data_IF_453625351072
#
_entry.id   IF_453625351072
#
_cell.length_a   1.000
_cell.length_b   1.000
_cell.length_c   1.000
_cell.angle_alpha   90.00
_cell.angle_beta   90.00
_cell.angle_gamma   90.00
#
_symmetry.space_group_name_H-M   'P 1'
#
loop_
_entity.id
_entity.type
_entity.pdbx_description
1 polymer ?
#
# COMPACT_ATOMS: atom_id res chain seq x y z
N UNK A 1 17.07 6.46 21.48
CA UNK A 1 16.70 6.91 20.36
C UNK A 1 16.31 5.61 19.94
N UNK A 2 15.44 4.87 18.79
CA UNK A 2 14.95 3.65 17.54
C UNK A 2 15.01 4.33 16.66
N UNK A 3 16.14 3.57 15.80
CA UNK A 3 16.21 3.49 14.50
C UNK A 3 16.62 2.34 13.77
N UNK A 4 16.33 2.07 12.44
CA UNK A 4 16.85 0.99 11.72
C UNK A 4 17.97 0.99 10.58
N UNK A 5 18.71 -0.12 10.30
CA UNK A 5 19.90 0.49 9.31
C UNK A 5 19.18 0.16 8.21
N UNK A 6 19.87 -0.01 7.04
CA UNK A 6 19.04 0.03 5.63
C UNK A 6 18.25 0.79 5.03
N UNK A 7 17.64 0.80 4.08
CA UNK A 7 16.43 1.12 3.18
C UNK A 7 15.11 1.79 3.92
N UNK A 8 14.73 1.58 4.92
CA UNK A 8 13.57 1.72 5.46
C UNK A 8 13.58 1.06 7.26
N UNK A 9 12.44 2.08 8.04
CA UNK A 9 12.51 1.65 9.60
C UNK A 9 12.12 -0.19 9.47
N UNK A 10 11.37 -0.06 10.30
CA UNK A 10 10.87 -1.80 10.75
C UNK A 10 9.37 -1.88 9.40
N UNK A 11 9.69 -2.57 8.13
CA UNK A 11 8.06 -2.75 6.87
C UNK A 11 7.62 -3.68 7.80
N UNK A 12 7.37 -4.59 9.27
CA UNK A 12 6.10 -5.26 9.39
C UNK A 12 6.56 -6.47 9.98
N UNK A 13 6.01 -7.35 9.94
CA UNK A 13 6.05 -8.84 10.30
C UNK A 13 6.95 -9.40 9.73
N UNK A 14 7.19 -10.48 9.46
CA UNK A 14 7.76 -11.61 8.24
C UNK A 14 6.41 -12.49 8.07
N UNK A 15 5.74 -12.29 7.18
CA UNK A 15 4.43 -12.94 6.62
C UNK A 15 4.34 -14.23 6.15
N UNK A 16 5.82 -14.97 6.06
CA UNK A 16 5.77 -16.37 5.75
C UNK A 16 5.90 -17.18 8.38
N UNK A 17 5.93 -16.42 8.71
CA UNK A 17 5.92 -17.00 10.21
C UNK A 17 4.32 -17.04 11.03
N UNK A 18 3.48 -16.10 10.27
CA UNK A 18 2.03 -16.27 10.48
C UNK A 18 1.86 -17.32 10.00
N UNK A 19 1.02 -17.91 11.69
CA UNK A 19 0.32 -19.15 11.53
C UNK A 19 1.36 -20.11 12.13
N UNK A 20 2.73 -19.70 12.44
CA UNK A 20 3.43 -20.58 13.10
C UNK A 20 3.53 -20.43 14.92
N UNK A 21 4.50 -21.60 15.81
CA UNK A 21 4.63 -20.70 17.19
C UNK A 21 4.94 -19.51 17.08
N UNK A 22 4.96 -18.69 18.07
CA UNK A 22 5.87 -17.28 18.32
C UNK A 22 6.98 -17.56 19.00
N UNK A 23 7.77 -16.80 18.85
CA UNK A 23 9.15 -17.12 20.30
C UNK A 23 8.50 -15.69 21.62
N UNK A 24 9.34 -15.80 22.45
CA UNK A 24 9.15 -14.88 23.19
C UNK A 24 10.41 -13.64 23.14
N UNK A 25 10.73 -12.97 22.95
CA UNK A 25 9.38 -11.86 23.74
C UNK A 25 8.10 -11.71 22.37
N UNK A 26 6.93 -11.33 22.55
CA UNK A 26 5.86 -11.15 21.38
C UNK A 26 6.02 -9.82 21.39
N UNK A 27 5.75 -9.08 20.25
CA UNK A 27 5.75 -7.82 19.56
C UNK A 27 5.02 -6.83 20.58
N UNK A 28 3.80 -7.03 20.91
CA UNK A 28 3.60 -6.25 21.72
C UNK A 28 4.30 -6.51 23.18
N UNK A 29 4.64 -6.80 23.95
CA UNK A 29 5.50 -7.04 25.13
C UNK A 29 6.58 -6.19 25.08
N UNK A 30 7.35 -6.24 23.60
CA UNK A 30 8.15 -5.21 23.47
C UNK A 30 7.51 -3.87 23.41
N UNK A 31 6.57 -4.05 22.86
CA UNK A 31 6.40 -2.46 22.40
C UNK A 31 5.36 -1.82 24.10
N UNK A 32 4.72 -2.69 24.92
CA UNK A 32 4.76 -2.03 26.12
C UNK A 32 5.32 -1.60 27.49
N UNK A 33 6.97 -2.47 26.75
CA UNK A 33 8.22 -2.08 27.74
C UNK A 33 8.74 -1.06 26.59
N UNK A 34 8.45 -0.35 25.87
CA UNK A 34 9.21 1.02 25.20
C UNK A 34 8.16 1.76 25.34
N UNK A 35 6.77 1.40 25.59
CA UNK A 35 5.83 2.75 25.81
C UNK A 35 5.91 2.94 27.56
N UNK A 36 6.29 1.64 28.40
CA UNK A 36 6.29 2.08 30.06
C UNK A 36 7.97 3.03 30.48
N UNK A 37 8.85 2.63 29.19
CA UNK A 37 9.97 3.39 29.58
C UNK A 37 9.69 4.38 30.53
N UNK A 38 10.55 4.51 31.28
CA UNK A 38 10.79 5.74 32.26
C UNK A 38 11.34 7.00 31.52
N UNK A 39 11.95 7.11 30.77
CA UNK A 39 12.73 7.72 29.72
C UNK A 39 12.02 8.17 28.33
N UNK A 40 11.73 8.79 27.63
CA UNK A 40 11.90 9.24 26.36
C UNK A 40 12.48 8.61 25.46
N UNK A 41 11.62 8.01 24.45
CA UNK A 41 11.75 7.10 23.27
C UNK A 41 11.66 7.71 22.28
N UNK A 42 12.55 7.96 21.21
CA UNK A 42 12.23 8.19 20.17
C UNK A 42 12.43 7.51 18.88
N UNK A 43 11.46 7.08 18.42
CA UNK A 43 11.71 6.47 17.11
C UNK A 43 11.97 7.69 15.91
N UNK A 44 12.95 7.07 14.85
CA UNK A 44 13.49 7.64 13.58
C UNK A 44 13.18 7.07 12.97
N UNK A 45 12.23 7.54 12.24
CA UNK A 45 11.42 7.00 10.53
C UNK A 45 12.03 7.06 9.47
N UNK A 46 12.33 6.07 8.69
CA UNK A 46 12.78 6.52 7.24
C UNK A 46 12.17 5.43 6.45
N UNK A 47 11.99 5.34 4.83
CA UNK A 47 11.18 4.81 3.97
C UNK A 47 10.04 3.97 4.43
N UNK A 48 9.52 3.17 4.53
CA UNK A 48 8.38 2.93 4.55
C UNK A 48 7.71 1.79 6.09
N UNK A 49 7.62 2.65 7.28
CA UNK A 49 7.60 1.72 8.31
C UNK A 49 5.81 1.45 8.11
N UNK A 50 5.84 0.18 8.23
CA UNK A 50 4.39 -0.60 7.67
C UNK A 50 3.94 -1.45 8.75
N UNK A 51 2.73 -1.55 8.85
CA UNK A 51 1.90 -2.65 10.16
C UNK A 51 2.73 -2.81 11.85
N UNK A 52 3.20 -3.71 11.40
CA UNK A 52 4.19 -4.31 13.13
C UNK A 52 5.27 -3.00 13.55
N UNK A 53 6.08 -2.48 12.22
CA UNK A 53 6.20 -1.41 12.36
C UNK A 53 6.27 -0.04 12.63
N UNK A 54 5.24 -0.13 12.24
CA UNK A 54 4.46 1.40 12.64
C UNK A 54 3.69 1.13 14.17
N UNK A 55 3.51 -0.11 14.41
CA UNK A 55 3.10 -0.38 15.71
C UNK A 55 3.97 -0.18 17.02
N UNK A 56 5.12 -0.57 16.47
CA UNK A 56 6.62 -0.29 16.97
C UNK A 56 6.71 1.34 17.61
N UNK A 57 6.81 2.37 15.96
CA UNK A 57 6.54 3.58 16.70
C UNK A 57 5.76 4.19 17.19
N UNK A 58 4.24 3.77 17.06
CA UNK A 58 3.20 3.79 18.27
C UNK A 58 4.04 3.93 19.65
N UNK A 59 4.03 2.72 19.76
CA UNK A 59 4.96 2.46 21.23
C UNK A 59 5.88 3.03 21.75
N UNK A 60 6.76 4.14 21.11
CA UNK A 60 7.78 5.24 20.63
C UNK A 60 6.98 6.39 21.45
N UNK A 61 7.34 7.28 22.19
CA UNK A 61 6.68 8.30 23.02
C UNK A 61 7.07 9.53 21.82
N UNK A 62 7.32 9.50 21.11
CA UNK A 62 8.03 10.43 19.90
C UNK A 62 8.53 10.18 18.68
N UNK A 63 8.18 10.20 17.45
CA UNK A 63 8.46 10.25 16.36
C UNK A 63 9.25 11.06 15.45
N UNK A 64 10.31 11.33 15.00
CA UNK A 64 10.24 11.66 13.98
C UNK A 64 11.00 11.00 12.77
N UNK A 65 10.35 11.74 11.55
CA UNK A 65 10.58 10.98 10.00
C UNK A 65 11.60 12.02 9.06
N UNK A 66 12.42 11.11 8.43
CA UNK A 66 13.02 11.59 7.24
C UNK A 66 11.94 12.06 5.86
N UNK A 67 12.35 13.21 5.25
CA UNK A 67 11.34 13.17 4.26
C UNK A 67 11.17 12.20 3.62
N UNK A 68 10.14 12.25 2.73
CA UNK A 68 9.72 10.97 1.90
C UNK A 68 9.11 9.55 2.32
N UNK A 69 9.28 9.73 3.97
CA UNK A 69 8.45 8.74 4.42
C UNK A 69 7.39 8.49 4.21
N UNK A 70 6.96 7.12 4.66
CA UNK A 70 5.63 6.84 3.86
C UNK A 70 4.91 5.70 4.94
N UNK A 71 4.08 5.69 6.43
CA UNK A 71 3.69 4.78 6.91
C UNK A 71 2.72 4.41 6.79
N UNK A 72 1.77 3.31 6.89
CA UNK A 72 1.02 2.62 6.94
C UNK A 72 0.83 1.54 7.67
N UNK A 73 -0.55 1.02 7.84
CA UNK A 73 -1.18 -0.26 8.11
C UNK A 73 -1.74 -1.44 7.36
N UNK A 74 -0.97 -1.79 6.45
CA UNK A 74 -1.48 -2.71 5.36
C UNK A 74 -2.11 -3.75 5.54
N UNK A 75 -2.46 -4.59 6.59
CA UNK A 75 -2.52 -5.41 7.12
C UNK A 75 -3.84 -6.09 6.42
N UNK A 76 -4.88 -4.81 6.00
CA UNK A 76 -6.02 -5.49 5.82
C UNK A 76 -5.88 -5.70 3.70
N UNK A 77 -4.88 -5.57 3.33
CA UNK A 77 -4.42 -6.35 2.21
C UNK A 77 -4.03 -7.75 2.70
N UNK A 78 -4.25 -8.40 3.43
CA UNK A 78 -3.71 -9.81 3.85
C UNK A 78 -4.79 -10.34 4.66
N UNK A 79 -5.94 -9.98 4.67
CA UNK A 79 -7.08 -10.22 5.40
C UNK A 79 -6.99 -10.03 6.82
N UNK A 80 -5.73 -9.16 7.29
CA UNK A 80 -5.92 -8.92 8.78
C UNK A 80 -6.16 -7.41 8.95
N UNK A 81 -6.12 -7.38 10.50
CA UNK A 81 -5.77 -5.64 11.13
C UNK A 81 -4.29 -6.02 11.80
N UNK A 82 -4.39 -4.43 12.36
CA UNK A 82 -2.84 -4.62 13.20
C UNK A 82 -3.25 -5.23 14.63
N UNK A 83 -1.98 -6.18 15.13
CA UNK A 83 -2.53 -6.92 16.10
C UNK A 83 -1.61 -6.97 17.44
N UNK A 84 -0.66 -5.99 17.26
CA UNK A 84 0.03 -5.61 18.48
C UNK A 84 -0.25 -4.09 19.25
N UNK A 85 -1.39 -4.00 18.79
CA UNK A 85 -2.17 -2.51 19.28
C UNK A 85 -2.03 -1.17 18.71
N UNK A 86 -2.22 -1.53 17.66
CA UNK A 86 -2.03 -0.60 16.23
C UNK A 86 -3.38 0.06 16.32
N UNK A 87 -4.59 -0.98 16.40
CA UNK A 87 -6.12 -0.28 16.41
C UNK A 87 -6.01 0.91 17.62
N UNK A 88 -5.78 0.21 18.40
CA UNK A 88 -5.71 1.01 19.62
C UNK A 88 -5.00 2.44 19.86
N UNK A 89 -4.06 2.51 19.60
CA UNK A 89 -2.65 3.64 19.56
C UNK A 89 -3.31 4.65 18.72
N UNK A 90 -3.49 3.81 17.08
CA UNK A 90 -3.44 5.15 15.76
C UNK A 90 -4.39 5.92 16.10
N UNK A 91 -5.92 5.80 16.82
CA UNK A 91 -6.80 6.69 16.81
C UNK A 91 -6.54 7.50 18.01
N UNK A 92 -5.93 7.00 18.83
CA UNK A 92 -5.40 8.11 20.01
C UNK A 92 -4.56 9.01 19.21
N UNK A 93 -3.36 8.83 18.61
CA UNK A 93 -2.36 9.64 18.11
C UNK A 93 -3.10 10.42 16.55
N UNK A 94 -3.92 9.85 15.93
CA UNK A 94 -4.25 10.75 14.75
C UNK A 94 -5.79 11.06 14.51
N UNK A 95 -6.75 10.95 15.57
CA UNK A 95 -8.33 10.71 15.68
C UNK A 95 -9.18 9.48 15.08
N UNK A 96 -9.94 9.03 15.06
CA UNK A 96 -10.89 7.84 14.47
C UNK A 96 -11.12 7.95 13.61
N UNK A 97 -11.73 8.92 13.15
CA UNK A 97 -11.37 9.04 11.16
C UNK A 97 -10.36 8.70 10.52
N UNK A 98 -9.02 9.41 10.78
CA UNK A 98 -7.84 9.02 10.04
C UNK A 98 -7.69 7.61 10.44
N UNK A 99 -7.68 7.22 11.90
CA UNK A 99 -7.28 5.75 11.71
C UNK A 99 -8.16 4.73 11.33
N UNK A 100 -9.92 5.04 11.11
CA UNK A 100 -10.49 4.17 9.85
C UNK A 100 -9.84 4.06 8.94
N UNK A 101 -9.44 5.26 8.10
CA UNK A 101 -9.10 5.50 6.63
C UNK A 101 -7.85 4.47 6.82
N UNK A 102 -7.21 4.53 7.63
CA UNK A 102 -5.81 3.89 7.12
C UNK A 102 -5.94 2.20 7.92
N UNK A 103 -6.53 1.87 8.86
CA UNK A 103 -7.16 1.02 8.85
C UNK A 103 -7.89 -0.18 7.98
N UNK A 104 -8.73 0.40 7.70
CA UNK A 104 -9.20 -0.30 6.59
C UNK A 104 -9.17 -0.63 5.07
N UNK A 105 -8.31 0.61 4.56
CA UNK A 105 -7.90 0.55 3.47
C UNK A 105 -6.39 0.30 2.87
N UNK A 106 -5.51 0.46 4.17
CA UNK A 106 -4.33 -0.04 4.16
C UNK A 106 -3.40 1.04 3.09
N UNK A 107 -3.97 2.14 3.21
CA UNK A 107 -2.79 3.43 2.34
C UNK A 107 -1.82 3.51 3.07
N UNK A 108 -0.93 4.48 2.40
CA UNK A 108 0.00 4.77 2.97
C UNK A 108 0.16 6.82 3.10
N UNK A 109 0.11 6.98 4.16
CA UNK A 109 0.61 8.36 4.44
C UNK A 109 1.63 8.87 4.21
N UNK A 110 1.91 10.18 3.24
CA UNK A 110 3.52 10.62 3.39
C UNK A 110 3.79 11.31 4.64
N UNK A 111 4.82 11.29 4.53
CA UNK A 111 5.87 12.29 5.92
C UNK A 111 4.90 13.48 6.60
N UNK A 112 4.53 14.26 5.29
CA UNK A 112 3.63 16.01 5.32
C UNK A 112 2.37 15.72 5.63
N UNK A 113 1.51 14.70 5.36
CA UNK A 113 0.13 14.37 5.82
C UNK A 113 -0.06 13.65 7.57
N UNK A 114 1.27 12.55 7.55
CA UNK A 114 1.29 12.08 9.19
C UNK A 114 1.82 13.01 9.95
N UNK A 115 2.38 14.43 9.26
CA UNK A 115 2.75 15.16 10.44
C UNK A 115 1.53 16.15 10.85
N UNK A 116 0.96 16.67 10.29
CA UNK A 116 -0.25 17.37 9.83
C UNK A 116 -1.62 16.52 11.16
N UNK A 117 -1.39 15.06 10.75
CA UNK A 117 -2.50 14.37 11.51
C UNK A 117 -1.93 13.89 13.17
N UNK A 118 -0.79 14.33 13.26
CA UNK A 118 -0.04 13.76 14.53
C UNK A 118 0.71 12.92 14.95
N UNK A 119 0.34 11.71 13.50
CA UNK A 119 1.17 10.79 13.56
C UNK A 119 2.68 10.91 13.86
N UNK A 120 3.17 12.08 13.27
CA UNK A 120 4.29 12.36 13.52
C UNK A 120 4.73 13.33 14.26
N UNK A 121 5.78 14.24 15.05
CA UNK A 121 6.02 14.77 15.61
C UNK A 121 7.22 16.54 15.16
N UNK A 122 8.02 15.96 14.10
CA UNK A 122 8.73 16.32 13.10
C UNK A 122 8.93 15.52 12.12
N UNK A 123 9.32 16.32 11.14
CA UNK A 123 9.97 16.38 10.07
C UNK A 123 11.38 16.88 9.95
N UNK A 124 12.28 15.60 9.85
CA UNK A 124 13.81 15.94 9.91
C UNK A 124 14.41 16.78 8.40
N UNK A 125 15.67 17.37 9.10
CA UNK A 125 16.35 17.85 7.82
C UNK A 125 17.77 17.25 7.31
N UNK A 126 17.81 16.16 8.34
CA UNK A 126 19.20 15.07 8.15
C UNK A 126 18.75 14.07 7.29
N UNK A 127 19.55 13.45 6.67
CA UNK A 127 19.74 12.40 5.49
C UNK A 127 19.76 11.12 6.14
N UNK A 128 20.48 11.11 7.54
CA UNK A 128 20.62 9.97 8.05
C UNK A 128 19.66 9.89 9.57
N UNK A 129 18.81 8.88 9.95
CA UNK A 129 17.35 8.16 10.61
C UNK A 129 18.46 8.24 11.83
N UNK A 130 19.31 8.23 11.78
CA UNK A 130 20.09 8.16 13.81
C UNK A 130 20.41 9.59 13.72
N UNK A 131 21.31 9.97 12.60
CA UNK A 131 21.26 11.41 13.36
C UNK A 131 19.94 12.62 13.41
N UNK A 132 19.28 12.43 12.58
CA UNK A 132 17.73 12.66 12.90
C UNK A 132 16.93 12.43 14.26
N UNK A 133 17.33 11.77 14.62
CA UNK A 133 16.91 10.69 15.81
C UNK A 133 17.53 11.75 16.79
N UNK A 134 18.70 11.39 17.14
CA UNK A 134 19.80 11.77 18.46
C UNK A 134 19.36 13.83 18.15
N UNK A 135 19.59 14.21 17.29
CA UNK A 135 19.07 15.63 17.13
C UNK A 135 17.66 15.97 17.84
N UNK A 136 16.42 15.13 17.62
CA UNK A 136 15.35 15.56 17.80
C UNK A 136 14.96 15.18 19.71
N UNK A 137 16.00 13.82 19.86
CA UNK A 137 15.98 13.41 20.91
C UNK A 137 16.68 14.68 22.10
N UNK A 138 17.93 15.44 21.44
CA UNK A 138 18.17 16.60 22.00
C UNK A 138 17.24 18.02 22.78
N UNK A 139 16.83 17.96 21.27
CA UNK A 139 15.52 18.87 21.89
C UNK A 139 14.33 18.80 22.72
N UNK A 140 14.00 17.21 22.80
CA UNK A 140 13.13 16.44 23.73
C UNK A 140 13.79 16.67 25.31
N UNK A 141 15.03 16.51 25.05
CA UNK A 141 15.74 16.57 26.31
C UNK A 141 15.84 18.13 27.24
N UNK A 142 16.26 19.26 25.77
CA UNK A 142 16.28 20.53 26.67
C UNK A 142 15.48 20.71 26.88
N UNK A 143 14.27 20.95 26.30
CA UNK A 143 12.90 21.15 26.29
C UNK A 143 12.32 20.33 27.52
N UNK A 144 12.84 19.40 28.20
CA UNK A 144 12.57 18.68 29.66
C UNK A 144 11.14 18.03 29.33
N UNK A 145 10.58 17.74 28.08
CA UNK A 145 9.45 16.77 27.55
C UNK A 145 9.68 15.43 28.56
N UNK A 146 8.31 15.09 29.01
CA UNK A 146 8.39 13.71 29.69
C UNK A 146 7.83 12.64 28.66
N UNK A 147 7.77 11.30 29.00
CA UNK A 147 7.50 10.38 28.34
C UNK A 147 6.08 10.79 28.51
N UNK A 148 5.40 10.20 26.74
CA UNK A 148 3.95 10.00 26.70
C UNK A 148 3.79 9.00 25.64
N UNK A 149 3.03 8.42 26.67
CA UNK A 149 2.54 7.07 26.23
C UNK A 149 1.44 7.32 26.04
N UNK A 150 0.81 7.10 24.28
CA UNK A 150 -0.55 6.86 23.46
C UNK A 150 -1.44 5.86 24.18
N UNK A 151 -1.06 5.14 25.09
CA UNK A 151 -2.22 4.16 25.39
C UNK A 151 -2.76 4.89 26.58
N UNK A 152 -2.38 6.55 26.84
CA UNK A 152 -3.04 6.99 28.08
C UNK A 152 -3.71 8.59 27.44
N UNK A 153 -3.60 8.81 26.23
CA UNK A 153 -4.27 9.89 25.83
C UNK A 153 -5.73 8.98 24.55
N UNK A 154 -6.92 9.90 25.57
CA UNK A 154 -8.10 9.95 25.31
C UNK A 154 -8.95 11.05 24.18
N UNK A 155 -8.31 12.18 24.24
CA UNK A 155 -8.43 13.38 23.76
C UNK A 155 -8.59 13.01 22.25
N UNK A 156 -8.38 12.47 21.47
CA UNK A 156 -8.74 12.49 19.81
C UNK A 156 -9.84 10.83 19.78
N UNK A 157 -9.90 10.81 20.52
CA UNK A 157 -10.88 9.40 21.01
C UNK A 157 -12.55 9.85 20.57
N UNK A 158 -12.97 11.04 20.68
CA UNK A 158 -14.43 11.61 20.64
C UNK A 158 -14.48 11.85 18.75
N UNK A 159 -15.33 11.37 18.43
CA UNK A 159 -16.23 11.37 17.51
C UNK A 159 -17.66 11.25 17.40
N UNK A 160 -18.29 11.68 15.84
CA UNK A 160 -19.91 10.89 16.01
C UNK A 160 -19.77 9.24 16.09
N UNK A 161 -20.13 9.08 16.62
CA UNK A 161 -20.58 7.56 17.04
C UNK A 161 -21.48 6.87 15.56
N UNK A 162 -22.12 7.40 14.87
CA UNK A 162 -22.56 7.23 13.33
C UNK A 162 -21.44 7.19 12.48
N UNK A 163 -20.24 7.56 12.85
CA UNK A 163 -18.90 7.43 11.68
C UNK A 163 -18.82 5.38 11.41
N UNK A 164 -19.05 4.67 12.35
CA UNK A 164 -18.66 3.61 12.56
C UNK A 164 -20.27 2.68 11.83
N UNK A 165 -20.93 2.99 11.76
CA UNK A 165 -22.20 2.32 10.52
C UNK A 165 -22.42 3.06 9.74
N UNK A 166 -21.82 3.85 8.97
CA UNK A 166 -21.59 4.42 7.71
C UNK A 166 -20.53 4.08 7.27
N UNK A 167 -18.92 3.89 8.39
CA UNK A 167 -18.07 3.47 7.64
C UNK A 167 -18.58 2.17 7.09
N UNK A 168 -19.20 1.20 7.94
CA UNK A 168 -19.49 -0.57 7.61
C UNK A 168 -20.27 -0.57 6.55
N UNK A 169 -21.26 0.73 6.43
CA UNK A 169 -22.06 0.32 5.10
C UNK A 169 -21.29 0.94 3.34
N UNK A 170 -20.25 1.23 3.94
CA UNK A 170 -19.40 1.92 2.78
C UNK A 170 -18.83 0.68 2.28
N UNK A 171 -18.14 0.04 3.10
CA UNK A 171 -17.35 -0.82 3.24
C UNK A 171 -17.80 -2.44 2.69
N UNK A 172 -19.08 -2.81 3.12
CA UNK A 172 -19.73 -3.56 2.10
C UNK A 172 -20.06 -3.44 1.29
N UNK A 173 -20.55 -2.29 0.39
CA UNK A 173 -20.65 -2.25 -0.56
C UNK A 173 -18.93 -2.02 -1.45
N UNK A 174 -17.67 -2.30 -1.12
CA UNK A 174 -16.98 -1.22 -1.54
C UNK A 174 -15.87 -3.19 -1.70
N UNK A 175 -15.86 -3.54 -1.24
CA UNK A 175 -14.74 -4.79 -0.73
C UNK A 175 -16.03 -6.21 -1.05
N UNK A 176 -17.01 -6.28 -0.88
CA UNK A 176 -17.30 -7.36 -2.23
C UNK A 176 -17.54 -8.78 -0.60
N UNK A 177 -17.42 -8.73 0.91
CA UNK A 177 -17.67 -9.60 1.27
C UNK A 177 -16.33 -10.11 2.32
N UNK A 178 -15.10 -9.16 2.07
CA UNK A 178 -14.15 -9.13 2.58
C UNK A 178 -14.07 -8.82 4.49
N UNK A 179 -13.45 -9.65 5.42
CA UNK A 179 -14.07 -9.68 6.53
C UNK A 179 -13.20 -8.65 7.37
N UNK A 180 -11.69 -7.96 7.29
CA UNK A 180 -11.16 -7.63 7.66
C UNK A 180 -11.47 -6.38 7.63
N UNK A 181 -11.80 -5.36 6.52
CA UNK A 181 -11.95 -4.03 6.23
C UNK A 181 -13.39 -4.29 7.83
N UNK A 182 -14.09 -4.89 7.80
CA UNK A 182 -14.82 -4.41 8.97
C UNK A 182 -14.63 -5.07 10.20
N UNK A 183 -13.65 -5.87 10.41
CA UNK A 183 -12.90 -6.10 11.34
C UNK A 183 -12.46 -5.22 12.35
N UNK A 184 -11.79 -4.19 10.94
CA UNK A 184 -10.82 -3.31 11.29
C UNK A 184 -11.96 -1.97 11.78
N UNK A 185 -12.98 -1.75 11.76
CA UNK A 185 -13.94 -1.41 12.14
C UNK A 185 -13.83 -1.22 13.52
N UNK A 186 -14.58 -2.16 13.51
CA UNK A 186 -14.91 -3.04 15.30
C UNK A 186 -13.63 -2.78 15.96
N UNK A 187 -12.48 -2.91 15.62
CA UNK A 187 -10.89 -2.86 16.40
C UNK A 187 -11.19 -1.40 16.62
N UNK A 188 -11.25 -0.68 15.67
CA UNK A 188 -11.10 0.74 15.96
C UNK A 188 -12.38 1.63 17.23
N UNK A 189 -13.31 0.57 16.48
CA UNK A 189 -14.45 1.30 17.68
C UNK A 189 -15.02 1.07 19.06
N UNK A 190 -13.56 -0.34 19.49
CA UNK A 190 -13.21 -0.30 20.23
C UNK A 190 -12.54 0.00 21.58
N UNK A 191 -11.75 1.29 21.11
CA UNK A 191 -10.80 2.17 21.40
C UNK A 191 -11.51 3.37 21.73
N UNK A 192 -13.28 3.69 21.40
CA UNK A 192 -13.88 4.39 21.75
C UNK A 192 -14.39 4.01 22.76
N UNK A 193 -14.89 2.81 23.19
CA UNK A 193 -15.98 2.31 23.57
C UNK A 193 -15.20 2.09 25.07
N UNK A 194 -13.95 1.17 25.17
CA UNK A 194 -13.59 0.24 26.49
C UNK A 194 -11.91 1.08 26.92
N UNK A 195 -11.06 1.03 27.97
CA UNK A 195 -10.15 1.43 28.31
C UNK A 195 -9.04 0.93 27.51
N UNK A 196 -7.84 1.41 27.25
CA UNK A 196 -6.88 1.27 26.84
C UNK A 196 -6.44 -1.40 26.98
N UNK A 197 -6.61 -1.64 27.70
CA UNK A 197 -6.55 -2.86 28.64
C UNK A 197 -7.59 -3.91 27.66
N UNK A 198 -8.83 -3.10 28.07
CA UNK A 198 -9.90 -4.23 27.19
C UNK A 198 -9.86 -4.18 25.68
N UNK A 199 -9.50 -2.95 25.03
CA UNK A 199 -9.14 -2.37 24.17
C UNK A 199 -8.05 -3.21 23.28
N UNK A 200 -7.28 -3.48 23.60
CA UNK A 200 -6.17 -4.42 23.02
C UNK A 200 -6.30 -5.65 23.64
N UNK A 201 -7.37 -6.44 24.54
CA UNK A 201 -8.27 -7.77 24.43
C UNK A 201 -8.69 -7.83 23.42
N UNK A 202 -9.54 -7.17 22.96
CA UNK A 202 -10.83 -7.11 21.96
C UNK A 202 -10.30 -6.92 20.54
N UNK A 203 -8.95 -6.23 20.16
CA UNK A 203 -8.26 -6.02 19.21
C UNK A 203 -7.60 -7.37 18.96
N UNK A 204 -7.10 -8.34 20.00
CA UNK A 204 -6.63 -9.96 19.83
C UNK A 204 -7.46 -10.68 19.36
N UNK A 205 -8.33 -10.64 20.06
CA UNK A 205 -10.03 -11.46 19.64
C UNK A 205 -10.22 -11.28 17.91
N UNK A 206 -10.51 -9.97 17.90
CA UNK A 206 -10.77 -9.99 16.54
C UNK A 206 -9.21 -10.46 15.32
N UNK A 207 -8.23 -9.86 16.18
CA UNK A 207 -7.14 -10.25 15.19
C UNK A 207 -7.04 -11.68 15.08
N UNK A 208 -7.54 -12.72 16.15
CA UNK A 208 -7.45 -14.61 16.05
C UNK A 208 -8.33 -14.36 14.96
N UNK A 209 -9.29 -14.32 15.34
CA UNK A 209 -10.77 -14.35 14.08
C UNK A 209 -10.28 -14.05 12.73
N UNK A 210 -9.53 -13.35 12.29
CA UNK A 210 -9.13 -13.13 11.18
C UNK A 210 -8.06 -13.53 10.89
N UNK A 211 -6.98 -14.06 12.04
CA UNK A 211 -5.71 -15.44 11.20
C UNK A 211 -6.25 -16.60 11.17
N UNK A 212 -7.90 -17.12 11.74
CA UNK A 212 -8.27 -17.98 11.34
C UNK A 212 -9.12 -18.29 9.99
N UNK A 213 -9.24 -17.11 9.41
CA UNK A 213 -10.69 -16.58 8.12
C UNK A 213 -9.99 -17.62 7.25
N UNK A 214 -10.12 -18.06 6.24
CA UNK A 214 -9.52 -18.97 4.91
C UNK A 214 -9.62 -17.44 4.19
N UNK A 215 -10.06 -16.33 4.14
CA UNK A 215 -9.51 -15.74 3.61
C UNK A 215 -8.44 -15.20 3.58
N UNK A 216 -7.88 -14.76 4.72
CA UNK A 216 -6.31 -14.20 5.05
C UNK A 216 -5.31 -15.64 4.65
N UNK A 217 -5.92 -16.61 4.17
CA UNK A 217 -4.74 -17.94 3.41
C UNK A 217 -4.99 -17.19 2.08
N UNK A 218 -5.91 -17.15 1.48
CA UNK A 218 -6.32 -16.78 0.24
C UNK A 218 -5.54 -15.43 -0.24
N UNK A 219 -5.97 -14.50 0.39
CA UNK A 219 -5.09 -13.22 0.40
C UNK A 219 -3.59 -12.81 0.62
N UNK A 220 -2.96 -14.23 1.26
CA UNK A 220 -1.35 -14.22 1.36
C UNK A 220 -0.74 -15.15 0.31
N UNK A 221 -1.62 -16.22 0.12
CA UNK A 221 -1.34 -17.01 -1.32
C UNK A 221 -1.38 -16.18 -2.68
N UNK A 222 -2.71 -15.22 -2.79
CA UNK A 222 -2.41 -14.39 -3.73
C UNK A 222 -1.07 -13.28 -3.65
N UNK A 223 -1.17 -12.61 -2.61
CA UNK A 223 0.24 -11.71 -2.17
C UNK A 223 1.63 -12.29 -2.69
N UNK A 224 1.61 -13.43 -2.47
CA UNK A 224 3.41 -14.00 -2.86
C UNK A 224 3.07 -14.74 -4.29
N UNK A 225 1.74 -14.76 -5.09
CA UNK A 225 1.71 -15.20 -6.34
C UNK A 225 1.85 -14.01 -7.33
N UNK A 226 1.67 -13.06 -7.08
CA UNK A 226 1.47 -11.48 -7.63
C UNK A 226 2.90 -11.22 -7.85
N UNK A 227 4.36 -11.28 -6.16
CA UNK A 227 5.28 -11.25 -6.54
C UNK A 227 6.14 -12.27 -7.30
N UNK A 228 5.65 -13.32 -7.12
CA UNK A 228 6.56 -14.35 -7.84
C UNK A 228 6.27 -14.45 -9.58
N UNK A 229 5.18 -14.01 -9.99
CA UNK A 229 4.98 -14.39 -11.17
C UNK A 229 5.56 -12.94 -11.72
N UNK A 230 6.32 -11.74 -11.21
CA UNK A 230 7.48 -10.81 -11.33
C UNK A 230 8.64 -11.21 -11.97
N UNK A 231 8.58 -12.60 -11.18
CA UNK A 231 10.33 -13.05 -11.40
C UNK A 231 10.23 -14.29 -12.42
N UNK A 232 10.56 -13.78 -13.88
CA UNK A 232 10.70 -15.09 -15.17
C UNK A 232 11.26 -15.76 -14.13
N UNK A 233 11.13 -17.28 -14.53
CA UNK A 233 12.50 -18.15 -14.10
C UNK A 233 13.58 -18.57 -15.28
N UNK A 234 14.85 -18.68 -14.95
CA UNK A 234 15.60 -18.75 -15.71
C UNK A 234 16.60 -17.16 -15.97
N UNK A 235 15.88 -16.32 -15.95
CA UNK A 235 16.70 -14.94 -16.47
C UNK A 235 17.39 -14.79 -14.85
N UNK A 236 18.45 -14.17 -14.96
CA UNK A 236 19.16 -13.14 -14.05
C UNK A 236 18.37 -12.05 -13.70
N UNK A 237 18.53 -11.35 -12.89
CA UNK A 237 18.24 -10.32 -12.64
C UNK A 237 18.99 -9.16 -13.17
N UNK A 238 19.91 -9.12 -13.77
CA UNK A 238 20.95 -8.64 -14.84
C UNK A 238 20.27 -8.46 -16.04
N UNK A 239 19.52 -9.16 -16.37
CA UNK A 239 19.02 -8.81 -17.73
C UNK A 239 18.36 -8.26 -18.10
N UNK A 240 18.79 -7.00 -18.87
CA UNK A 240 18.04 -6.17 -19.08
C UNK A 240 16.67 -6.55 -20.41
N UNK A 241 15.79 -5.64 -19.72
CA UNK A 241 14.50 -6.11 -20.49
C UNK A 241 14.88 -5.26 -21.99
N UNK A 242 14.28 -5.68 -22.88
CA UNK A 242 13.75 -5.19 -24.40
C UNK A 242 13.14 -4.16 -23.81
N UNK A 243 13.79 -2.84 -24.44
CA UNK A 243 13.29 -1.78 -25.08
C UNK A 243 12.25 -1.70 -25.40
N UNK A 244 10.30 -1.61 -25.48
CA UNK A 244 9.15 -1.19 -25.68
C UNK A 244 8.81 0.02 -25.62
N UNK A 245 8.61 0.84 -27.28
CA UNK A 245 8.14 2.16 -27.26
C UNK A 245 6.93 2.60 -27.87
N UNK A 246 6.75 0.84 -28.18
CA UNK A 246 4.96 1.12 -29.11
C UNK A 246 4.43 -0.12 -29.28
N UNK A 247 3.07 -0.34 -28.98
CA UNK A 247 2.55 -1.32 -28.94
C UNK A 247 1.18 -1.01 -29.82
N UNK A 248 0.84 -2.54 -30.75
CA UNK A 248 -0.05 -2.88 -31.19
C UNK A 248 -1.28 -3.46 -30.60
N UNK A 249 -2.18 -3.10 -30.49
CA UNK A 249 -3.60 -3.50 -29.85
C UNK A 249 -4.79 -3.90 -31.21
N UNK A 250 -4.94 -5.16 -31.18
CA UNK A 250 -5.54 -5.77 -32.10
C UNK A 250 -7.42 -6.13 -31.58
N UNK A 251 -8.19 -4.91 -32.04
CA UNK A 251 -9.72 -5.09 -31.49
C UNK A 251 -9.80 -3.94 -30.23
N UNK A 252 -10.35 -3.12 -30.99
CA UNK A 252 -10.77 -1.91 -29.46
C UNK A 252 -12.28 -2.05 -28.95
N UNK A 253 -12.69 -3.22 -28.69
CA UNK A 253 -13.58 -3.68 -28.09
C UNK A 253 -13.51 -3.28 -26.22
N UNK A 254 -14.15 -3.98 -25.47
CA UNK A 254 -14.39 -3.20 -23.91
C UNK A 254 -12.98 -4.22 -23.71
N UNK A 255 -12.05 -4.78 -24.08
CA UNK A 255 -11.00 -5.16 -23.83
C UNK A 255 -10.07 -4.85 -23.98
N UNK A 256 -9.94 -4.38 -25.32
CA UNK A 256 -8.61 -4.17 -25.55
C UNK A 256 -8.28 -2.42 -25.77
N UNK A 257 -10.12 -1.98 -25.56
CA UNK A 257 -9.45 -0.84 -25.09
C UNK A 257 -9.07 -0.32 -23.43
N UNK A 258 -9.30 -1.12 -22.48
CA UNK A 258 -9.11 -1.34 -21.44
C UNK A 258 -7.42 -1.67 -21.73
N UNK A 259 -6.74 -2.71 -22.50
CA UNK A 259 -5.24 -3.10 -22.42
C UNK A 259 -4.48 -1.69 -23.15
N UNK A 260 -5.47 -0.95 -24.28
CA UNK A 260 -4.59 0.33 -24.87
C UNK A 260 -4.28 1.46 -23.21
N UNK A 261 -5.61 1.63 -22.64
CA UNK A 261 -5.16 2.43 -21.53
C UNK A 261 -4.22 2.16 -20.53
N UNK A 262 -3.83 0.96 -19.89
CA UNK A 262 -3.00 0.53 -19.18
C UNK A 262 -1.60 0.80 -20.07
N UNK A 263 -1.63 0.24 -21.57
CA UNK A 263 0.03 0.57 -21.91
C UNK A 263 0.05 2.02 -22.13
N UNK A 264 -0.87 3.00 -22.48
CA UNK A 264 -0.79 4.08 -22.42
C UNK A 264 -0.35 4.93 -21.31
N UNK A 265 -1.20 4.68 -19.98
CA UNK A 265 -0.94 4.65 -18.65
C UNK A 265 0.73 4.46 -18.24
N UNK A 266 0.99 3.44 -18.58
CA UNK A 266 3.09 2.79 -18.56
C UNK A 266 3.40 3.72 -19.60
N UNK A 267 3.38 4.97 -20.47
CA UNK A 267 3.83 5.50 -21.26
C UNK A 267 3.92 5.17 -22.81
N UNK A 268 3.54 4.04 -22.90
CA UNK A 268 3.62 3.40 -24.43
C UNK A 268 3.04 4.52 -25.34
N UNK A 269 3.50 4.28 -26.38
CA UNK A 269 2.25 4.51 -28.02
C UNK A 269 1.63 3.36 -28.02
N UNK A 270 0.39 3.28 -28.51
CA UNK A 270 -0.55 2.57 -28.48
C UNK A 270 -1.19 2.43 -29.84
N UNK A 271 -0.97 1.57 -31.21
CA UNK A 271 -1.80 1.58 -32.11
C UNK A 271 -3.04 0.62 -32.32
N UNK A 272 -3.89 0.97 -32.10
CA UNK A 272 -5.47 0.41 -32.07
C UNK A 272 -5.61 0.04 -33.88
N UNK A 273 -6.27 -1.64 -33.69
CA UNK A 273 -6.51 -1.98 -35.21
C UNK A 273 -7.59 -2.42 -34.97
N UNK A 274 -8.42 -2.28 -35.71
CA UNK A 274 -9.90 -2.70 -36.15
C UNK A 274 -10.21 -3.43 -37.76
N UNK A 275 -11.08 -4.57 -37.44
CA UNK A 275 -11.94 -4.49 -38.88
C UNK A 275 -12.32 -3.56 -39.83
N UNK A 276 -12.87 -2.66 -39.10
CA UNK A 276 -13.40 -1.57 -40.47
C UNK A 276 -13.25 -0.02 -39.00
N UNK A 277 -13.51 1.12 -39.84
CA UNK A 277 -13.38 2.49 -39.26
C UNK A 277 -14.37 2.60 -38.52
N UNK A 278 -15.52 2.12 -38.75
CA UNK A 278 -16.37 2.29 -37.54
C UNK A 278 -16.33 1.63 -36.06
N UNK A 279 -15.98 0.12 -36.78
CA UNK A 279 -15.60 -0.04 -35.02
C UNK A 279 -14.40 0.66 -34.08
N UNK A 280 -13.52 1.40 -34.94
CA UNK A 280 -12.19 1.93 -34.69
C UNK A 280 -12.95 2.87 -33.93
N UNK A 281 -13.32 4.02 -34.63
CA UNK A 281 -13.92 4.77 -33.97
C UNK A 281 -14.90 4.73 -32.55
N UNK A 282 -15.97 3.52 -32.64
CA UNK A 282 -16.51 3.51 -31.16
C UNK A 282 -15.42 3.16 -30.62
N UNK A 283 -14.52 2.42 -30.93
CA UNK A 283 -13.60 2.09 -29.87
C UNK A 283 -12.81 3.06 -29.52
N UNK A 284 -12.18 3.83 -30.37
CA UNK A 284 -11.38 5.16 -29.65
C UNK A 284 -12.96 6.52 -28.94
N UNK A 285 -14.16 6.11 -29.36
CA UNK A 285 -14.59 7.13 -28.32
C UNK A 285 -15.21 6.34 -26.95
N UNK A 286 -15.53 4.74 -26.55
CA UNK A 286 -15.49 4.26 -25.55
C UNK A 286 -13.85 4.80 -24.64
N UNK A 287 -12.76 4.67 -25.34
CA UNK A 287 -11.82 5.02 -24.72
C UNK A 287 -11.73 6.22 -23.74
N UNK A 288 -12.12 7.35 -24.60
CA UNK A 288 -12.17 8.90 -24.44
C UNK A 288 -13.44 8.99 -23.25
N UNK A 289 -14.63 8.43 -23.65
CA UNK A 289 -15.33 8.51 -22.45
C UNK A 289 -15.48 7.64 -20.69
N UNK A 290 -14.24 6.83 -20.85
CA UNK A 290 -13.61 6.42 -19.74
C UNK A 290 -12.57 7.34 -18.89
N UNK A 291 -11.65 8.39 -20.07
CA UNK A 291 -11.11 9.20 -19.24
C UNK A 291 -12.03 10.03 -18.53
N UNK A 292 -12.58 10.59 -19.64
CA UNK A 292 -13.42 11.53 -19.43
C UNK A 292 -13.75 11.20 -17.93
N UNK A 293 -14.94 10.36 -17.44
CA UNK A 293 -15.43 9.64 -16.35
C UNK A 293 -13.86 9.36 -15.42
N UNK A 294 -13.09 9.17 -15.46
CA UNK A 294 -11.57 9.44 -14.41
C UNK A 294 -11.56 10.35 -14.04
N UNK A 295 -11.64 11.96 -15.09
CA UNK A 295 -10.97 13.08 -14.63
C UNK A 295 -12.32 13.67 -13.76
N UNK A 296 -13.99 13.17 -14.05
CA UNK A 296 -15.20 13.57 -13.06
C UNK A 296 -14.98 12.78 -11.74
N UNK A 297 -14.35 12.08 -11.30
CA UNK A 297 -14.14 11.23 -10.15
C UNK A 297 -13.02 11.93 -9.52
N UNK A 298 -12.02 12.52 -10.06
CA UNK A 298 -10.40 13.17 -9.60
C UNK A 298 -9.67 12.07 -9.65
N UNK A 299 -9.84 11.03 -9.86
CA UNK A 299 -9.12 9.75 -10.15
C UNK A 299 -7.70 9.85 -11.44
N UNK A 300 -7.94 11.16 -12.20
CA UNK A 300 -7.10 11.88 -13.05
C UNK A 300 -7.18 13.21 -13.24
N UNK A 301 -6.21 13.69 -13.55
CA UNK A 301 -6.82 15.31 -14.02
C UNK A 301 -6.32 15.19 -15.67
N UNK A 302 -7.10 16.50 -16.19
CA UNK A 302 -7.51 16.81 -17.59
C UNK A 302 -5.90 16.60 -18.60
N UNK A 303 -4.99 17.40 -17.86
CA UNK A 303 -4.03 16.54 -18.79
C UNK A 303 -3.09 15.77 -18.98
N UNK A 304 -3.11 14.85 -17.77
CA UNK A 304 -2.97 13.25 -17.85
C UNK A 304 -3.92 12.35 -18.82
N UNK A 305 -5.42 13.26 -18.60
CA UNK A 305 -6.10 12.44 -19.37
C UNK A 305 -5.78 12.29 -21.08
N UNK A 306 -5.27 14.41 -21.37
CA UNK A 306 -4.80 14.21 -22.69
C UNK A 306 -3.62 13.68 -23.48
N UNK A 307 -2.70 13.61 -21.93
CA UNK A 307 -1.45 12.63 -22.43
C UNK A 307 -2.02 11.50 -23.07
N UNK A 308 -2.79 10.58 -22.01
CA UNK A 308 -2.82 9.16 -22.42
C UNK A 308 -3.53 8.76 -23.57
N UNK A 309 -4.85 9.77 -24.35
CA UNK A 309 -5.24 9.76 -25.64
C UNK A 309 -4.60 10.09 -26.71
N UNK A 310 -3.84 10.88 -26.67
CA UNK A 310 -2.31 11.39 -27.29
C UNK A 310 -1.59 10.02 -27.61
N UNK A 311 -1.60 9.40 -26.84
CA UNK A 311 -0.11 7.74 -27.00
C UNK A 311 -1.42 7.05 -27.76
N UNK A 312 -2.34 6.80 -27.57
CA UNK A 312 -3.76 5.70 -28.46
C UNK A 312 -4.05 6.27 -29.66
N UNK A 313 -3.82 5.55 -30.82
CA UNK A 313 -4.42 6.15 -32.03
C UNK A 313 -4.75 5.26 -32.80
N UNK A 314 -5.05 5.57 -34.41
CA UNK A 314 -5.02 3.96 -35.10
C UNK A 314 -3.25 4.46 -35.81
N UNK A 315 -3.64 2.54 -35.88
CA UNK A 315 -2.28 2.11 -36.74
C UNK A 315 -1.90 2.94 -37.71
N UNK A 316 -1.15 3.15 -38.12
CA UNK A 316 0.29 4.76 -38.89
C UNK A 316 0.14 3.57 -39.99
N UNK A 317 -0.51 3.48 -41.03
CA UNK A 317 -0.17 2.33 -42.24
C UNK A 317 -0.20 0.83 -42.33
N UNK A 318 -0.11 0.40 -42.88
CA UNK A 318 -0.04 -1.03 -43.17
C UNK A 318 1.55 -1.58 -42.99
N UNK A 319 2.27 -0.96 -42.95
CA UNK A 319 3.79 -1.02 -43.47
C UNK A 319 4.51 -1.50 -41.48
N UNK A 320 3.86 -1.38 -40.67
CA UNK A 320 4.08 -1.67 -38.96
C UNK A 320 4.00 -3.38 -38.62
N UNK A 321 2.36 -3.91 -39.61
CA UNK A 321 2.15 -5.78 -39.26
C UNK A 321 3.17 -6.29 -40.17
N UNK A 322 4.18 -5.30 -41.07
CA UNK A 322 5.05 -6.41 -41.60
C UNK A 322 6.29 -7.15 -40.64
N UNK A 323 6.94 -6.17 -39.90
CA UNK A 323 8.20 -6.53 -38.96
C UNK A 323 7.01 -7.57 -38.04
N UNK A 324 6.18 -7.53 -37.25
CA UNK A 324 6.12 -8.30 -36.41
C UNK A 324 5.80 -9.58 -36.78
N UNK A 325 5.31 -9.91 -38.06
CA UNK A 325 5.07 -11.69 -38.36
C UNK A 325 6.23 -11.71 -39.01
N UNK A 326 7.38 -11.09 -39.84
CA UNK A 326 8.50 -11.76 -40.50
C UNK A 326 9.40 -12.38 -39.81
N UNK A 327 9.52 -11.89 -38.09
CA UNK A 327 10.44 -12.15 -37.09
C UNK A 327 9.96 -13.68 -36.47
N UNK A 328 9.08 -13.97 -36.85
CA UNK A 328 8.84 -15.65 -36.40
C UNK A 328 8.61 -16.53 -37.56
N UNK A 329 9.28 -16.51 -38.73
CA UNK A 329 9.57 -17.27 -39.43
C UNK A 329 10.73 -18.03 -39.90
N UNK A 330 11.68 -16.79 -39.45
CA UNK A 330 13.19 -17.32 -39.57
C UNK A 330 13.49 -18.67 -38.61
N UNK A 331 12.79 -18.96 -37.74
CA UNK A 331 13.96 -19.56 -36.89
C UNK A 331 13.15 -21.37 -36.69
N UNK A 332 12.61 -21.40 -37.95
CA UNK A 332 12.45 -23.31 -38.09
C UNK A 332 12.47 -24.09 -39.24
N UNK A 333 14.19 -23.48 -39.98
CA UNK A 333 14.38 -24.37 -41.04
C UNK A 333 16.04 -24.27 -40.87
N UNK A 334 16.29 -25.14 -39.68
CA UNK A 334 18.61 -26.14 -39.82
C UNK A 334 18.18 -27.17 -38.48
N UNK A 335 17.58 -27.98 -38.92
CA UNK A 335 17.88 -29.11 -38.19
C UNK A 335 17.20 -30.46 -39.34
N UNK A 336 17.57 -31.00 -40.40
CA UNK A 336 17.41 -32.10 -40.38
C UNK A 336 18.71 -32.27 -42.19
N UNK A 337 19.76 -32.26 -42.03
CA UNK A 337 20.29 -33.18 -42.82
C UNK A 337 21.97 -33.70 -42.38
N UNK A 338 22.26 -34.26 -42.01
CA UNK A 338 23.46 -35.28 -41.60
C UNK A 338 23.44 -36.73 -40.95
N UNK A 339 22.70 -37.41 -41.56
CA UNK A 339 23.56 -38.69 -41.42
C UNK A 339 24.23 -38.85 -42.18
N UNK A 340 25.33 -39.70 -42.39
CA UNK A 340 25.96 -40.44 -42.97
C UNK A 340 27.46 -41.00 -41.49
#
# INVERSE_FOLDING_TARGET
>A
VLYAAGRTFIAGADIKEFGKPQGDPQLRDVIAAIENSPKPVVAALHGTPLGGGLEVALGCHYRVALPGTRAGTPEVKLGLIPGAGGTQRLPRAIGVEAALDMVTSGRFVPAEEALELGLLDAIATESDPLAAGVTFAKEILDAKLPPRPLSGWNDRLACDPGIFDETREKLRRKTRGQLSPLAGVDAVEAATKLDFAEGMKREREIFRDCMESPQRAALIHAFFGERAVAKVPGLSEETAPREVNSVAVIGAGTMGGGIALALAAAGLHVDLIEKSQDALDAGLSRIRKTLDSSVSRGSLTAAQAEERLGRTGPARGSDHLGGAAAGRAGNRREKSSTSS
#
